data_IF_420970401161
#
_entry.id   IF_420970401161
#
_cell.length_a   1.000
_cell.length_b   1.000
_cell.length_c   1.000
_cell.angle_alpha   90.00
_cell.angle_beta   90.00
_cell.angle_gamma   90.00
#
_symmetry.space_group_name_H-M   'P 1'
#
loop_
_entity.id
_entity.type
_entity.pdbx_description
1 polymer ?
#
# COMPACT_ATOMS: atom_id res chain seq x y z
N UNK A 1 -26.54 -33.96 56.44
CA UNK A 1 -25.03 -34.11 56.80
C UNK A 1 -25.03 -32.40 57.41
N UNK A 2 -23.63 -32.28 58.20
CA UNK A 2 -23.35 -30.91 58.39
C UNK A 2 -22.45 -30.15 57.45
N UNK A 3 -22.64 -28.71 58.07
CA UNK A 3 -22.29 -27.40 57.81
C UNK A 3 -23.06 -26.74 56.97
N UNK A 4 -23.22 -25.47 57.05
CA UNK A 4 -22.97 -24.15 57.39
C UNK A 4 -21.81 -23.54 57.38
N UNK A 5 -21.39 -22.31 56.99
CA UNK A 5 -21.52 -21.20 57.22
C UNK A 5 -21.50 -19.81 56.55
N UNK A 6 -21.64 -18.47 56.56
CA UNK A 6 -22.23 -17.67 57.24
C UNK A 6 -23.29 -16.44 56.16
N UNK A 7 -23.76 -15.34 56.77
CA UNK A 7 -24.06 -14.86 57.36
C UNK A 7 -22.98 -14.05 57.22
N UNK A 8 -23.21 -12.27 57.42
CA UNK A 8 -23.97 -11.09 58.36
C UNK A 8 -23.88 -9.63 58.31
N UNK A 9 -24.79 -8.96 56.72
CA UNK A 9 -25.97 -8.13 57.11
C UNK A 9 -25.63 -6.54 57.85
N UNK A 10 -25.93 -5.63 57.18
CA UNK A 10 -26.58 -4.16 57.56
C UNK A 10 -25.70 -3.49 58.89
N UNK A 11 -26.10 -2.62 58.27
CA UNK A 11 -26.02 -0.88 59.43
C UNK A 11 -26.51 -0.50 60.78
N UNK A 12 -25.99 0.39 61.55
CA UNK A 12 -26.36 0.93 62.18
C UNK A 12 -26.07 2.63 62.48
N UNK A 13 -26.94 3.19 63.35
CA UNK A 13 -26.35 5.27 63.18
C UNK A 13 -26.72 5.15 64.51
N UNK A 14 -25.69 5.72 64.86
CA UNK A 14 -26.08 6.29 66.75
C UNK A 14 -25.39 7.86 66.91
N UNK A 15 -26.14 8.72 67.06
CA UNK A 15 -25.53 9.96 67.40
C UNK A 15 -25.54 9.97 68.88
N UNK A 16 -24.85 10.55 69.58
CA UNK A 16 -24.56 10.74 70.91
C UNK A 16 -24.22 12.38 71.63
N UNK A 17 -25.07 13.00 72.48
CA UNK A 17 -24.88 14.68 72.43
C UNK A 17 -24.42 14.21 74.10
N UNK A 18 -23.26 14.73 74.51
CA UNK A 18 -22.79 14.98 76.04
C UNK A 18 -22.40 16.82 75.92
N UNK A 19 -22.69 17.34 76.96
CA UNK A 19 -22.18 18.77 77.09
C UNK A 19 -22.15 19.16 78.42
N UNK A 20 -21.37 20.29 78.76
CA UNK A 20 -21.36 21.26 79.63
C UNK A 20 -19.28 21.46 80.08
N UNK A 21 -19.00 22.37 80.14
CA UNK A 21 -17.89 22.89 80.65
C UNK A 21 -16.98 23.30 80.24
N UNK A 22 -17.13 24.84 80.76
CA UNK A 22 -16.67 26.36 80.48
C UNK A 22 -15.59 26.40 81.53
N UNK A 23 -14.96 27.36 80.52
CA UNK A 23 -13.55 28.40 80.84
C UNK A 23 -12.91 29.18 79.88
N UNK A 24 -12.25 30.46 80.28
CA UNK A 24 -12.45 31.18 79.03
C UNK A 24 -10.93 31.83 78.98
N UNK A 25 -10.43 32.23 78.33
CA UNK A 25 -8.89 33.33 77.33
C UNK A 25 -7.93 32.30 76.72
N UNK A 26 -7.62 34.05 76.31
CA UNK A 26 -5.82 34.07 75.45
C UNK A 26 -5.73 32.62 74.45
N UNK A 27 -5.19 33.42 73.10
CA UNK A 27 -4.43 33.60 72.04
C UNK A 27 -3.41 32.89 72.38
N UNK A 28 -2.94 32.33 71.18
CA UNK A 28 -1.32 31.86 71.32
C UNK A 28 -1.05 31.52 69.72
N UNK A 29 -0.32 32.52 69.27
CA UNK A 29 -0.14 32.57 67.64
C UNK A 29 0.74 31.68 66.97
N UNK A 30 0.22 31.07 65.61
CA UNK A 30 0.75 30.41 64.85
C UNK A 30 2.12 30.63 64.21
N UNK A 31 2.50 31.47 64.43
CA UNK A 31 3.35 32.61 63.05
C UNK A 31 4.92 31.53 63.00
N UNK A 32 5.22 30.32 64.10
CA UNK A 32 6.54 30.18 64.16
C UNK A 32 7.10 28.86 63.75
N UNK A 33 5.67 27.66 63.45
CA UNK A 33 6.18 26.16 62.81
C UNK A 33 6.23 26.26 61.23
N UNK A 34 7.75 26.71 60.73
CA UNK A 34 8.46 26.47 59.79
C UNK A 34 8.06 25.15 59.14
N UNK A 35 7.67 24.21 58.61
CA UNK A 35 8.11 23.17 58.56
C UNK A 35 8.68 23.01 56.79
N UNK A 36 9.45 22.12 56.50
CA UNK A 36 10.24 22.46 54.69
C UNK A 36 9.31 21.69 53.98
N UNK A 37 9.28 22.46 52.82
CA UNK A 37 8.59 22.04 51.91
C UNK A 37 9.16 20.71 50.85
N UNK A 38 9.14 19.93 51.00
CA UNK A 38 9.60 18.55 50.46
C UNK A 38 7.88 18.03 49.12
N UNK A 39 8.47 18.31 47.97
CA UNK A 39 7.23 17.44 47.09
C UNK A 39 6.25 16.82 47.05
N UNK A 40 5.31 17.89 47.29
CA UNK A 40 4.03 17.61 46.77
C UNK A 40 3.82 18.37 45.33
N UNK A 41 3.24 17.35 44.59
CA UNK A 41 3.14 17.43 43.31
C UNK A 41 2.13 18.52 43.05
N UNK A 42 2.61 19.96 42.17
CA UNK A 42 2.03 20.66 42.04
C UNK A 42 0.34 20.44 41.59
N UNK A 43 -0.55 20.78 42.27
CA UNK A 43 -2.16 20.91 41.24
C UNK A 43 -1.95 21.94 39.99
N UNK A 44 -1.63 22.39 39.75
CA UNK A 44 -1.34 23.62 38.60
C UNK A 44 -0.79 22.70 37.36
N UNK A 45 -0.05 22.04 37.60
CA UNK A 45 0.60 21.02 36.36
C UNK A 45 -0.46 20.14 35.74
N UNK A 46 -1.10 20.77 34.48
CA UNK A 46 -1.94 19.73 33.49
C UNK A 46 -1.15 18.47 32.92
N UNK A 47 -1.77 17.23 33.21
CA UNK A 47 -1.44 15.88 32.87
C UNK A 47 -1.08 15.98 31.23
N UNK A 48 0.04 15.05 31.35
CA UNK A 48 0.72 15.03 30.01
C UNK A 48 -0.55 14.14 29.34
N UNK A 49 -0.70 14.74 27.89
CA UNK A 49 -1.15 14.23 26.54
C UNK A 49 -0.52 13.97 25.64
N UNK A 50 -0.87 13.15 24.50
CA UNK A 50 -0.45 12.78 23.53
C UNK A 50 -1.58 13.15 22.59
N UNK A 51 -1.06 13.61 21.07
CA UNK A 51 -2.25 14.28 20.26
C UNK A 51 -1.57 13.70 18.24
N UNK A 52 -2.09 13.18 18.15
CA UNK A 52 -3.34 12.07 18.32
C UNK A 52 -3.40 11.36 19.27
N UNK A 53 -4.61 10.93 20.10
CA UNK A 53 -4.43 9.71 20.80
C UNK A 53 -4.91 8.41 20.29
N UNK A 54 -5.81 8.00 19.44
CA UNK A 54 -5.95 7.02 18.48
C UNK A 54 -5.64 7.36 17.49
N UNK A 55 -5.68 6.43 16.43
CA UNK A 55 -5.09 6.93 14.96
C UNK A 55 -4.90 5.46 14.18
N UNK A 56 -4.99 4.97 13.05
CA UNK A 56 -5.08 4.43 12.38
C UNK A 56 -4.08 4.55 11.17
N UNK A 57 -3.32 3.41 10.71
CA UNK A 57 -2.08 4.29 10.08
C UNK A 57 -2.05 2.67 9.26
N UNK A 58 -1.63 2.48 7.86
CA UNK A 58 -1.34 1.49 7.38
C UNK A 58 0.35 0.87 7.67
N UNK A 59 0.40 -0.65 7.34
CA UNK A 59 1.51 -1.04 6.85
C UNK A 59 3.01 -0.22 6.49
N UNK A 60 4.00 -0.10 7.28
CA UNK A 60 5.12 0.66 7.17
C UNK A 60 4.92 2.20 7.26
N UNK A 61 3.61 2.79 7.47
CA UNK A 61 3.35 4.19 7.31
C UNK A 61 3.68 5.38 8.39
N UNK A 62 3.95 6.45 8.11
CA UNK A 62 4.67 7.49 9.05
C UNK A 62 3.49 8.68 9.69
N UNK A 63 3.70 8.70 10.48
CA UNK A 63 2.81 9.90 11.44
C UNK A 63 3.76 10.35 12.19
N UNK A 64 3.29 11.93 12.93
CA UNK A 64 3.59 12.83 13.61
C UNK A 64 2.75 13.27 14.53
N UNK A 65 3.74 12.37 16.22
CA UNK A 65 2.96 12.40 17.39
C UNK A 65 3.49 14.18 18.25
N UNK A 66 2.76 14.52 18.88
CA UNK A 66 3.20 15.54 19.51
C UNK A 66 2.42 15.23 21.20
N UNK A 67 3.02 16.18 22.03
CA UNK A 67 3.01 16.23 23.59
C UNK A 67 2.52 17.32 24.09
N UNK A 68 1.88 17.52 25.14
CA UNK A 68 1.36 18.41 25.68
C UNK A 68 2.60 19.54 26.77
N UNK A 69 3.25 19.00 26.76
CA UNK A 69 4.72 19.28 27.16
C UNK A 69 5.96 18.88 26.75
N UNK A 70 7.49 19.49 27.45
CA UNK A 70 8.49 18.34 26.70
C UNK A 70 8.44 17.01 27.19
N UNK A 71 8.56 16.34 26.42
CA UNK A 71 8.60 14.72 26.70
C UNK A 71 10.17 14.02 26.31
N UNK A 72 10.16 13.02 26.16
CA UNK A 72 10.98 11.64 25.53
C UNK A 72 10.19 10.97 25.04
N UNK A 73 10.07 10.22 23.71
CA UNK A 73 9.51 9.24 22.94
C UNK A 73 10.02 7.49 23.38
N UNK A 74 9.08 6.51 23.20
CA UNK A 74 9.29 5.05 22.81
C UNK A 74 8.04 4.60 22.48
N UNK A 75 8.34 3.69 21.44
CA UNK A 75 7.39 2.56 21.22
C UNK A 75 7.19 1.16 22.45
N UNK A 76 6.05 0.82 22.62
CA UNK A 76 5.98 -0.08 23.83
C UNK A 76 6.46 -1.05 23.58
N UNK A 77 6.00 -1.80 22.29
CA UNK A 77 6.68 -3.16 21.79
C UNK A 77 7.26 -3.45 20.98
N UNK A 78 8.53 -4.09 20.97
CA UNK A 78 9.63 -4.65 20.68
C UNK A 78 9.62 -4.32 19.01
N UNK A 79 8.66 -4.86 18.44
CA UNK A 79 8.49 -5.20 16.88
C UNK A 79 7.24 -4.05 16.23
N UNK A 80 7.28 -2.76 17.29
CA UNK A 80 6.27 -1.94 17.21
C UNK A 80 5.97 -0.90 16.49
N UNK A 81 7.00 -0.95 15.57
CA UNK A 81 7.74 0.03 14.74
C UNK A 81 8.69 1.38 14.84
N UNK A 82 8.71 2.35 14.93
CA UNK A 82 9.92 3.13 15.30
C UNK A 82 9.45 4.57 15.49
N UNK A 83 10.44 5.31 16.80
CA UNK A 83 9.43 6.91 16.56
C UNK A 83 11.17 7.74 16.93
N UNK A 84 11.26 8.93 16.40
CA UNK A 84 12.44 9.76 16.98
C UNK A 84 12.28 10.28 18.00
N UNK A 85 13.39 11.36 18.39
CA UNK A 85 13.27 12.59 19.24
C UNK A 85 11.91 13.67 18.91
N UNK A 86 11.69 13.52 18.27
CA UNK A 86 10.80 14.81 17.31
C UNK A 86 9.11 14.01 17.64
N UNK A 87 9.06 12.79 17.73
CA UNK A 87 7.78 12.38 17.67
C UNK A 87 6.98 11.78 16.09
N UNK A 88 7.97 11.99 15.48
CA UNK A 88 8.16 10.79 14.33
C UNK A 88 8.15 9.72 14.18
N UNK A 89 6.49 9.14 14.20
CA UNK A 89 6.67 7.25 14.30
C UNK A 89 6.47 6.88 12.80
N UNK A 90 7.33 5.88 12.43
CA UNK A 90 7.06 4.73 11.43
C UNK A 90 6.55 3.61 11.85
N UNK A 91 4.98 2.95 11.61
CA UNK A 91 4.42 1.48 11.61
C UNK A 91 5.19 0.32 10.98
N UNK A 92 5.37 -0.42 12.04
CA UNK A 92 5.81 -1.89 11.56
C UNK A 92 5.34 -2.19 10.24
N UNK A 93 5.40 -3.87 9.94
CA UNK A 93 4.88 -4.03 8.68
C UNK A 93 3.54 -4.84 8.88
N UNK A 94 4.08 -5.30 10.28
CA UNK A 94 3.16 -6.46 10.67
C UNK A 94 1.31 -5.45 11.48
N UNK A 95 0.68 -6.11 11.00
CA UNK A 95 -1.22 -5.50 11.70
C UNK A 95 -1.15 -5.53 12.73
N UNK A 96 -1.79 -4.67 13.70
CA UNK A 96 -1.81 -4.81 15.56
C UNK A 96 -2.23 -3.56 16.30
N UNK A 97 -1.98 -3.78 17.06
CA UNK A 97 -2.39 -2.63 17.79
C UNK A 97 -1.26 -2.35 18.54
N UNK A 98 -0.51 -1.16 18.34
CA UNK A 98 1.23 -0.72 18.97
C UNK A 98 0.66 0.65 19.81
N UNK A 99 1.63 1.08 21.06
CA UNK A 99 1.58 1.60 21.24
C UNK A 99 2.42 2.72 21.75
N UNK A 100 2.13 4.22 20.93
CA UNK A 100 3.31 5.14 21.45
C UNK A 100 3.43 5.84 22.77
N UNK A 101 4.54 6.11 23.46
CA UNK A 101 4.57 6.69 24.35
C UNK A 101 5.07 7.54 25.01
N UNK A 102 4.60 8.75 25.38
CA UNK A 102 5.44 9.98 25.69
C UNK A 102 5.40 9.88 27.21
N UNK A 103 7.03 10.23 27.69
CA UNK A 103 6.86 10.24 29.20
C UNK A 103 7.70 12.11 29.31
N UNK A 104 7.39 12.97 30.72
CA UNK A 104 7.40 13.72 30.44
C UNK A 104 9.27 14.11 31.11
N UNK A 105 9.35 15.34 30.71
CA UNK A 105 11.09 14.68 30.69
C UNK A 105 11.51 15.57 32.53
N UNK A 106 10.71 15.68 33.74
CA UNK A 106 11.23 15.26 34.76
C UNK A 106 10.73 13.52 35.10
N UNK A 107 10.40 12.93 34.10
CA UNK A 107 9.80 11.01 34.16
C UNK A 107 8.27 10.90 35.53
N UNK A 108 7.26 12.01 35.40
CA UNK A 108 6.73 11.92 36.68
C UNK A 108 5.22 12.04 36.12
N UNK A 109 5.16 11.90 34.45
CA UNK A 109 3.96 11.65 33.93
C UNK A 109 4.28 11.00 32.74
N UNK A 110 3.21 10.15 32.31
CA UNK A 110 3.38 9.45 30.91
C UNK A 110 1.89 9.33 30.54
N UNK A 111 1.94 9.61 28.79
CA UNK A 111 0.85 9.39 28.26
C UNK A 111 1.15 8.67 26.97
N UNK A 112 0.18 7.64 26.71
CA UNK A 112 -0.02 6.99 25.66
C UNK A 112 -1.09 6.72 24.28
N UNK A 113 -0.56 6.84 23.21
CA UNK A 113 -1.50 6.99 21.80
C UNK A 113 -1.55 5.24 21.38
N UNK A 114 -2.78 4.90 21.17
CA UNK A 114 -2.57 3.46 20.73
C UNK A 114 -2.69 3.97 18.59
N UNK A 115 -2.10 3.07 18.24
CA UNK A 115 -1.77 3.34 16.65
C UNK A 115 -2.20 1.65 16.41
N UNK A 116 -3.36 1.72 15.57
CA UNK A 116 -3.84 0.46 14.90
C UNK A 116 -3.23 0.32 14.00
N UNK A 117 -2.73 -0.55 13.73
CA UNK A 117 -1.77 -0.67 12.13
C UNK A 117 -2.27 -1.70 11.05
N UNK A 118 -3.26 -1.45 10.00
CA UNK A 118 -3.85 -2.06 9.55
C UNK A 118 -3.76 -1.44 8.27
N UNK A 119 -3.83 -2.68 7.19
CA UNK A 119 -4.60 -2.07 5.66
C UNK A 119 -5.13 -1.49 5.27
N UNK A 120 -6.16 -1.57 6.55
CA UNK A 120 -8.12 -1.22 6.08
C UNK A 120 -9.13 -2.45 5.70
N UNK A 121 -10.09 -2.13 6.56
CA UNK A 121 -10.91 -3.03 5.88
C UNK A 121 -11.61 -2.19 4.52
N UNK A 122 -11.74 -2.98 3.13
CA UNK A 122 -12.40 -2.56 1.94
C UNK A 122 -13.77 -2.37 2.56
N UNK A 123 -14.03 -1.14 1.67
CA UNK A 123 -15.43 -1.12 2.30
C UNK A 123 -16.75 -2.32 1.38
N UNK A 124 -17.29 -3.21 2.55
CA UNK A 124 -17.72 -4.45 1.96
C UNK A 124 -19.01 -3.55 0.90
N UNK A 125 -19.61 -2.38 1.14
CA UNK A 125 -20.87 -1.62 0.41
C UNK A 125 -20.33 -0.23 0.29
N UNK A 126 -21.00 0.55 -0.78
CA UNK A 126 -20.39 1.94 -0.63
C UNK A 126 -21.99 2.74 -0.03
N UNK A 127 -21.66 3.94 0.79
CA UNK A 127 -22.87 4.19 1.69
C UNK A 127 -23.68 4.90 0.96
N UNK A 128 -24.47 4.92 1.56
CA UNK A 128 -25.73 5.23 0.66
C UNK A 128 -26.29 6.40 0.24
N UNK A 129 -25.48 7.27 0.62
CA UNK A 129 -25.59 8.93 -0.06
C UNK A 129 -24.59 8.82 -1.69
N UNK A 130 -23.81 7.90 -2.16
CA UNK A 130 -22.85 7.38 -3.26
C UNK A 130 -21.40 8.01 -2.90
N UNK A 131 -21.17 8.67 -1.95
CA UNK A 131 -19.74 8.75 -1.61
C UNK A 131 -19.43 8.00 -0.95
N UNK A 132 -17.39 7.72 -1.18
CA UNK A 132 -16.91 6.73 -0.15
C UNK A 132 -15.55 7.12 0.20
N UNK A 133 -14.72 6.83 1.05
CA UNK A 133 -13.32 7.56 1.26
C UNK A 133 -12.73 7.82 0.29
N UNK A 134 -12.78 7.12 -1.12
CA UNK A 134 -12.44 7.77 -2.33
C UNK A 134 -12.40 7.81 -3.62
N UNK A 135 -14.38 8.24 -3.36
CA UNK A 135 -15.36 8.44 -4.51
C UNK A 135 -15.29 9.80 -4.09
N UNK A 136 -15.67 10.26 -5.83
CA UNK A 136 -16.17 12.19 -6.03
C UNK A 136 -17.25 12.17 -5.06
N UNK A 137 -17.80 13.25 -4.29
CA UNK A 137 -18.90 14.22 -3.53
C UNK A 137 -19.79 14.11 -5.49
N UNK A 138 -21.44 13.71 -5.05
CA UNK A 138 -22.29 13.86 -6.44
C UNK A 138 -22.60 14.80 -7.47
N UNK A 139 -21.87 15.67 -6.50
CA UNK A 139 -21.96 17.34 -7.42
C UNK A 139 -20.16 17.54 -7.86
N UNK A 140 -18.79 16.74 -7.54
CA UNK A 140 -17.73 16.97 -7.66
C UNK A 140 -17.35 17.07 -9.77
N UNK A 141 -17.50 18.25 -10.01
CA UNK A 141 -17.72 18.45 -11.74
C UNK A 141 -16.27 18.18 -12.55
N UNK A 142 -15.30 17.40 -11.27
CA UNK A 142 -13.89 16.97 -12.20
C UNK A 142 -13.99 15.59 -12.88
N UNK A 143 -15.61 15.22 -11.81
CA UNK A 143 -15.38 13.70 -12.77
C UNK A 143 -17.15 13.12 -13.27
N UNK A 144 -16.96 11.87 -13.87
CA UNK A 144 -17.96 11.03 -14.63
C UNK A 144 -18.35 10.17 -14.21
N UNK A 145 -19.56 9.76 -13.60
CA UNK A 145 -19.80 8.16 -13.59
C UNK A 145 -20.00 7.63 -15.59
N UNK A 146 -19.28 6.46 -15.55
CA UNK A 146 -19.30 5.88 -16.52
C UNK A 146 -20.56 5.26 -16.74
N UNK A 147 -21.57 4.89 -16.35
CA UNK A 147 -23.42 5.06 -16.13
C UNK A 147 -23.98 5.89 -17.29
N UNK A 148 -23.33 6.71 -16.72
CA UNK A 148 -24.07 8.52 -17.45
C UNK A 148 -24.19 8.47 -19.23
N UNK A 149 -22.81 7.25 -19.45
CA UNK A 149 -22.41 7.32 -21.10
C UNK A 149 -23.11 5.46 -21.48
N UNK A 150 -24.02 5.02 -20.66
CA UNK A 150 -24.61 3.86 -21.02
C UNK A 150 -23.98 2.72 -20.46
N UNK A 151 -23.09 2.67 -19.57
CA UNK A 151 -22.45 1.51 -19.27
C UNK A 151 -23.54 0.63 -18.16
N UNK A 152 -23.34 -0.54 -18.77
CA UNK A 152 -24.58 -1.43 -17.74
C UNK A 152 -23.94 -2.76 -16.63
N UNK A 153 -23.20 -3.03 -16.83
CA UNK A 153 -22.21 -3.99 -15.77
C UNK A 153 -22.46 -5.64 -15.83
N UNK A 154 -23.34 -5.55 -16.95
CA UNK A 154 -23.88 -7.05 -16.72
C UNK A 154 -23.56 -7.92 -17.27
N UNK A 155 -22.40 -8.31 -17.75
CA UNK A 155 -21.34 -8.59 -18.19
C UNK A 155 -21.96 -9.64 -19.83
N UNK A 156 -22.80 -8.81 -19.80
CA UNK A 156 -23.22 -9.62 -21.46
C UNK A 156 -22.89 -8.68 -22.61
N UNK A 157 -23.75 -7.17 -22.20
CA UNK A 157 -23.20 -6.15 -22.80
C UNK A 157 -22.38 -5.53 -22.86
N UNK A 158 -21.72 -4.61 -23.81
CA UNK A 158 -20.13 -4.57 -24.25
C UNK A 158 -19.94 -2.84 -23.92
N UNK A 159 -19.84 -2.76 -22.57
CA UNK A 159 -19.27 -1.05 -21.65
C UNK A 159 -18.01 -0.32 -22.42
N UNK A 160 -17.38 -1.03 -23.54
CA UNK A 160 -16.07 -0.41 -24.03
C UNK A 160 -17.04 0.95 -24.84
N UNK A 161 -17.04 1.12 -25.41
CA UNK A 161 -18.19 2.22 -25.81
C UNK A 161 -18.34 3.28 -24.65
N UNK A 162 -19.15 3.25 -23.56
CA UNK A 162 -19.61 3.76 -22.75
C UNK A 162 -18.42 4.28 -21.76
N UNK A 163 -17.11 3.54 -21.12
CA UNK A 163 -16.03 3.69 -20.91
C UNK A 163 -15.15 4.68 -21.73
N UNK A 164 -15.04 4.38 -23.12
CA UNK A 164 -14.25 5.14 -24.19
C UNK A 164 -14.96 6.56 -23.81
N UNK A 165 -16.48 6.78 -23.63
CA UNK A 165 -16.96 7.85 -23.74
C UNK A 165 -16.98 8.85 -22.85
N UNK A 166 -16.61 8.43 -21.58
CA UNK A 166 -16.69 8.91 -20.40
C UNK A 166 -15.33 9.63 -20.31
N UNK A 167 -14.04 8.96 -20.63
CA UNK A 167 -12.60 9.06 -21.00
C UNK A 167 -12.35 10.29 -21.94
N UNK A 168 -13.21 10.02 -22.81
CA UNK A 168 -13.13 11.36 -24.21
C UNK A 168 -13.05 12.60 -23.38
N UNK A 169 -14.33 12.83 -22.26
CA UNK A 169 -14.15 13.89 -21.49
C UNK A 169 -13.01 14.64 -20.88
N UNK A 170 -11.85 14.11 -20.41
CA UNK A 170 -11.39 14.50 -20.22
C UNK A 170 -11.07 14.66 -18.55
N UNK A 171 -12.12 14.40 -18.23
CA UNK A 171 -12.28 14.55 -16.72
C UNK A 171 -11.79 12.62 -16.31
N UNK A 172 -12.06 12.86 -14.88
CA UNK A 172 -11.47 11.82 -13.84
C UNK A 172 -12.79 11.05 -13.95
N UNK A 173 -12.88 9.65 -14.13
CA UNK A 173 -13.92 8.42 -13.99
C UNK A 173 -14.06 8.54 -12.68
N UNK A 174 -15.37 8.08 -12.56
CA UNK A 174 -15.99 7.35 -11.30
C UNK A 174 -16.72 6.08 -11.52
N UNK A 175 -16.09 4.81 -11.42
CA UNK A 175 -16.61 3.53 -11.53
C UNK A 175 -17.01 2.81 -10.19
N UNK A 176 -18.96 2.61 -10.21
CA UNK A 176 -19.34 2.40 -9.43
C UNK A 176 -19.86 0.88 -9.30
N UNK A 177 -19.97 -0.01 -8.48
CA UNK A 177 -20.30 -0.98 -9.04
C UNK A 177 -21.12 -1.72 -9.46
N UNK A 178 -20.98 -2.80 -10.70
CA UNK A 178 -21.68 -3.10 -11.73
C UNK A 178 -22.32 -4.69 -11.57
N UNK A 179 -23.46 -4.89 -11.45
CA UNK A 179 -24.87 -5.57 -11.49
C UNK A 179 -23.50 -7.43 -11.67
N UNK A 180 -22.89 -7.12 -12.38
CA UNK A 180 -21.83 -8.39 -12.46
C UNK A 180 -20.90 -7.73 -12.75
N UNK A 181 -20.16 -7.75 -13.96
CA UNK A 181 -19.22 -7.32 -14.06
C UNK A 181 -18.92 -5.85 -15.59
N UNK A 182 -18.27 -4.83 -15.58
CA UNK A 182 -18.36 -4.25 -16.63
C UNK A 182 -17.76 -4.81 -17.67
N UNK A 183 -17.98 -5.16 -19.12
CA UNK A 183 -17.86 -6.22 -19.84
C UNK A 183 -16.80 -5.50 -21.22
N UNK A 184 -15.51 -5.81 -21.54
CA UNK A 184 -14.58 -4.73 -22.25
C UNK A 184 -14.33 -5.53 -23.53
N UNK A 185 -15.13 -5.34 -24.54
CA UNK A 185 -14.09 -5.83 -25.45
C UNK A 185 -13.02 -5.29 -26.62
N UNK A 186 -12.50 -4.14 -25.80
CA UNK A 186 -11.55 -3.46 -26.20
C UNK A 186 -10.85 -2.07 -24.88
N UNK A 187 -9.56 -2.11 -25.05
CA UNK A 187 -8.95 -1.00 -24.61
C UNK A 187 -9.76 0.65 -24.26
N UNK A 188 -9.58 0.89 -23.20
CA UNK A 188 -9.88 2.90 -22.83
C UNK A 188 -8.78 3.24 -22.94
N UNK A 189 -8.70 4.03 -23.88
CA UNK A 189 -7.55 5.00 -23.91
C UNK A 189 -7.75 6.15 -22.25
N UNK A 190 -6.74 6.47 -21.27
CA UNK A 190 -7.17 6.95 -20.11
C UNK A 190 -6.22 8.28 -19.98
N UNK A 191 -6.71 9.34 -19.72
CA UNK A 191 -6.35 10.72 -19.91
C UNK A 191 -6.23 11.22 -18.72
N UNK A 192 -7.03 11.42 -17.67
CA UNK A 192 -7.00 11.29 -15.98
C UNK A 192 -7.47 10.35 -15.42
N UNK A 193 -7.78 10.52 -14.22
CA UNK A 193 -7.65 9.44 -12.97
C UNK A 193 -9.22 8.48 -12.70
N UNK A 194 -8.79 7.23 -12.24
CA UNK A 194 -9.68 6.48 -12.44
C UNK A 194 -10.09 5.62 -11.16
N UNK A 195 -11.26 5.98 -10.67
CA UNK A 195 -11.44 5.34 -9.25
C UNK A 195 -12.69 4.62 -9.28
N UNK A 196 -12.37 3.79 -8.30
CA UNK A 196 -13.91 2.73 -8.07
C UNK A 196 -14.60 3.16 -6.95
N UNK A 197 -15.76 3.16 -6.62
CA UNK A 197 -16.68 3.32 -5.83
C UNK A 197 -16.45 2.54 -3.71
N UNK A 198 -15.21 2.27 -4.21
CA UNK A 198 -14.10 1.53 -3.10
C UNK A 198 -14.89 0.13 -3.09
N UNK A 199 -16.00 -0.54 -3.54
CA UNK A 199 -16.35 -1.89 -3.25
C UNK A 199 -15.51 -2.71 -4.16
N UNK A 200 -14.66 -2.23 -5.17
CA UNK A 200 -13.63 -3.14 -5.98
C UNK A 200 -14.61 -3.39 -7.31
N UNK A 201 -15.31 -2.47 -8.25
CA UNK A 201 -15.46 -2.42 -9.18
C UNK A 201 -15.04 -3.42 -9.85
N UNK A 202 -15.96 -4.54 -10.69
CA UNK A 202 -15.30 -5.31 -11.79
C UNK A 202 -15.38 -5.00 -13.21
N UNK A 203 -14.14 -4.56 -13.09
CA UNK A 203 -13.92 -4.55 -14.91
C UNK A 203 -12.98 -5.55 -15.68
N UNK A 204 -14.03 -6.43 -16.56
CA UNK A 204 -13.48 -7.43 -17.25
C UNK A 204 -13.11 -7.34 -18.82
N UNK A 205 -12.09 -7.95 -19.38
CA UNK A 205 -11.36 -7.69 -20.88
C UNK A 205 -12.32 -8.86 -20.86
N UNK A 206 -12.78 -8.96 -22.82
CA UNK A 206 -12.62 -10.30 -23.61
C UNK A 206 -12.53 -9.76 -24.91
N UNK A 207 -11.69 -10.99 -25.44
CA UNK A 207 -10.96 -10.81 -26.58
C UNK A 207 -9.61 -11.28 -26.59
N UNK A 208 -9.03 -11.30 -24.85
CA UNK A 208 -7.39 -11.30 -24.65
C UNK A 208 -6.99 -13.07 -25.30
N UNK A 209 -5.97 -12.64 -26.27
CA UNK A 209 -5.24 -13.60 -26.91
C UNK A 209 -3.51 -13.73 -26.90
N UNK A 210 -3.31 -12.45 -26.62
CA UNK A 210 -1.82 -12.27 -26.49
C UNK A 210 -1.29 -11.45 -27.68
N UNK A 211 -1.88 -11.49 -28.59
CA UNK A 211 -1.24 -11.19 -29.67
C UNK A 211 -0.36 -10.10 -30.28
N UNK A 212 1.00 -10.14 -30.79
CA UNK A 212 1.77 -8.69 -30.60
C UNK A 212 1.36 -7.80 -32.42
N UNK A 213 0.18 -7.91 -32.82
CA UNK A 213 -0.22 -8.21 -33.82
C UNK A 213 -0.99 -6.69 -33.72
N UNK A 214 -2.00 -6.97 -32.25
CA UNK A 214 -3.42 -6.22 -31.87
C UNK A 214 -2.53 -5.63 -30.65
N UNK A 215 -1.41 -4.70 -30.57
CA UNK A 215 -1.59 -4.05 -29.71
C UNK A 215 -2.03 -2.16 -29.97
N UNK A 216 -2.52 -1.84 -28.73
CA UNK A 216 -2.52 -2.10 -27.46
C UNK A 216 -4.38 -2.13 -27.95
N UNK A 217 -5.15 -2.83 -28.60
CA UNK A 217 -6.58 -3.15 -28.62
C UNK A 217 -7.35 -4.17 -27.28
N UNK A 218 -6.67 -5.01 -27.07
CA UNK A 218 -7.27 -5.85 -25.96
C UNK A 218 -6.37 -5.70 -24.55
N UNK A 219 -6.05 -4.63 -24.33
CA UNK A 219 -5.95 -4.42 -22.77
C UNK A 219 -6.83 -3.41 -22.34
N UNK A 220 -6.80 -3.71 -20.84
CA UNK A 220 -8.15 -3.02 -19.72
C UNK A 220 -7.77 -1.44 -20.17
N UNK A 221 -6.75 -1.07 -19.40
CA UNK A 221 -6.53 0.73 -19.57
C UNK A 221 -5.39 0.61 -19.82
N UNK A 222 -5.11 2.14 -20.76
CA UNK A 222 -4.31 2.14 -22.14
C UNK A 222 -3.48 4.15 -21.87
N UNK A 223 -2.68 4.43 -20.83
CA UNK A 223 -2.20 5.46 -20.29
C UNK A 223 -1.02 6.12 -20.95
N UNK A 224 -0.80 6.51 -22.13
CA UNK A 224 -0.22 6.75 -23.49
C UNK A 224 0.13 8.51 -22.97
N UNK A 225 1.47 8.78 -23.44
CA UNK A 225 1.65 10.10 -23.32
C UNK A 225 1.24 10.94 -22.46
N UNK A 226 0.92 10.66 -20.88
CA UNK A 226 0.38 11.51 -20.21
C UNK A 226 1.52 11.87 -19.55
N UNK A 227 1.66 13.00 -19.16
CA UNK A 227 2.21 13.85 -19.02
C UNK A 227 1.98 15.21 -17.48
N UNK A 228 0.82 15.22 -17.36
CA UNK A 228 0.35 15.97 -16.70
C UNK A 228 0.61 15.42 -14.53
N UNK A 229 0.04 16.43 -14.07
CA UNK A 229 0.82 17.02 -12.74
C UNK A 229 0.46 15.15 -11.69
N UNK A 230 -0.45 14.16 -12.36
CA UNK A 230 -0.79 13.13 -11.53
C UNK A 230 -1.55 12.51 -11.89
N UNK A 231 -1.99 11.19 -12.12
CA UNK A 231 -2.93 10.55 -12.83
C UNK A 231 -2.91 9.15 -12.06
N UNK A 232 -4.30 8.28 -11.01
CA UNK A 232 -4.05 7.64 -10.23
C UNK A 232 -5.15 6.56 -10.59
N UNK A 233 -4.83 5.49 -11.39
CA UNK A 233 -6.00 3.90 -11.24
C UNK A 233 -5.91 3.40 -9.47
N UNK A 234 -7.20 3.79 -9.28
CA UNK A 234 -7.21 3.32 -7.45
C UNK A 234 -9.00 2.46 -7.70
N UNK A 235 -8.69 1.26 -6.47
CA UNK A 235 -9.97 0.48 -5.75
C UNK A 235 -10.60 -0.27 -7.17
N UNK A 236 -10.15 -1.01 -7.98
CA UNK A 236 -10.54 -1.44 -9.15
C UNK A 236 -10.55 -2.86 -8.51
N UNK A 237 -11.26 -3.44 -9.54
CA UNK A 237 -11.14 -4.92 -9.77
C UNK A 237 -10.79 -5.47 -11.22
N UNK A 238 -9.60 -5.70 -11.64
CA UNK A 238 -9.31 -5.48 -13.25
C UNK A 238 -9.21 -7.34 -13.35
N UNK A 239 -10.05 -7.57 -14.62
CA UNK A 239 -9.97 -9.79 -14.66
C UNK A 239 -9.46 -9.71 -16.17
N UNK A 240 -8.53 -9.62 -16.64
CA UNK A 240 -8.17 -10.02 -17.59
C UNK A 240 -8.34 -11.55 -18.57
N UNK A 241 -8.93 -11.90 -17.81
CA UNK A 241 -9.57 -13.32 -18.20
C UNK A 241 -8.82 -14.44 -18.23
N UNK A 242 -7.40 -14.87 -18.71
CA UNK A 242 -6.51 -15.63 -18.61
C UNK A 242 -6.98 -16.80 -17.70
N UNK A 243 -7.07 -17.95 -18.60
CA UNK A 243 -7.06 -19.56 -17.99
C UNK A 243 -6.29 -20.38 -18.95
N UNK A 244 -5.91 -20.03 -19.88
CA UNK A 244 -4.92 -21.14 -20.20
C UNK A 244 -4.15 -20.26 -21.85
N UNK A 245 -3.39 -21.06 -22.35
CA UNK A 245 -2.73 -20.60 -23.95
C UNK A 245 -1.44 -20.17 -23.84
N UNK A 246 -0.87 -19.55 -25.03
CA UNK A 246 0.38 -19.49 -25.19
C UNK A 246 0.74 -18.50 -26.29
N UNK A 247 0.13 -18.37 -26.97
CA UNK A 247 -0.04 -17.77 -28.10
C UNK A 247 0.85 -16.04 -28.61
N UNK A 248 1.23 -15.55 -27.73
CA UNK A 248 1.33 -14.42 -27.71
C UNK A 248 2.33 -13.57 -26.49
N UNK A 249 1.83 -12.22 -26.01
CA UNK A 249 2.70 -11.74 -25.04
C UNK A 249 1.69 -10.46 -24.19
N UNK A 250 0.64 -10.01 -24.87
CA UNK A 250 -0.03 -8.71 -25.03
C UNK A 250 -1.21 -9.07 -24.11
N UNK A 251 -2.41 -8.55 -24.56
CA UNK A 251 -3.40 -8.18 -23.58
C UNK A 251 -2.71 -7.79 -21.59
N UNK A 252 -3.09 -6.64 -21.46
CA UNK A 252 -2.50 -6.24 -19.91
C UNK A 252 -3.60 -5.70 -19.67
N UNK A 253 -3.54 -6.15 -18.07
CA UNK A 253 -4.18 -5.30 -17.38
C UNK A 253 -4.27 -4.01 -16.83
N UNK A 254 -2.84 -3.00 -16.83
CA UNK A 254 -2.57 -1.78 -16.86
C UNK A 254 -1.43 -1.30 -18.41
N UNK A 255 -1.61 -0.62 -19.09
CA UNK A 255 -0.65 -0.29 -20.28
C UNK A 255 -0.19 1.14 -20.07
N UNK A 256 0.92 1.74 -19.48
CA UNK A 256 1.61 2.81 -19.11
C UNK A 256 2.68 2.78 -20.01
N UNK A 257 2.28 3.69 -21.16
CA UNK A 257 3.64 3.96 -22.23
C UNK A 257 3.63 5.21 -22.49
N UNK A 258 5.13 5.87 -22.48
CA UNK A 258 5.89 7.34 -22.02
C UNK A 258 5.31 8.36 -21.54
N UNK A 259 4.79 7.74 -20.22
CA UNK A 259 3.95 8.24 -19.18
C UNK A 259 4.19 8.72 -18.13
N UNK A 260 4.04 9.84 -17.25
CA UNK A 260 4.55 10.33 -16.23
C UNK A 260 3.59 10.79 -14.96
N UNK A 261 4.26 10.62 -14.18
CA UNK A 261 3.56 10.53 -12.69
C UNK A 261 2.06 10.16 -12.51
N UNK A 262 2.34 8.65 -12.85
CA UNK A 262 1.00 7.76 -12.61
C UNK A 262 0.99 6.54 -11.63
N UNK A 263 0.04 6.67 -10.97
CA UNK A 263 0.24 5.50 -9.65
C UNK A 263 -1.21 4.60 -9.97
N UNK A 264 -1.10 3.55 -9.61
CA UNK A 264 -1.71 2.25 -9.81
C UNK A 264 -1.78 1.23 -7.92
N UNK A 265 -2.74 2.59 -7.36
CA UNK A 265 -3.38 1.82 -6.30
C UNK A 265 -4.46 0.76 -5.69
N UNK A 266 -4.14 0.03 -4.47
CA UNK A 266 -5.55 -0.61 -4.24
C UNK A 266 -6.20 -1.29 -5.02
N UNK A 267 -5.39 -1.57 -6.35
CA UNK A 267 -6.71 -2.37 -7.23
C UNK A 267 -6.31 -3.73 -7.41
N UNK A 268 -7.48 -4.69 -7.36
CA UNK A 268 -7.10 -6.09 -7.80
C UNK A 268 -6.51 -6.45 -9.50
N UNK A 269 -5.73 -6.75 -9.79
CA UNK A 269 -5.85 -6.90 -11.53
C UNK A 269 -4.68 -8.28 -11.19
N UNK A 270 -5.57 -8.87 -12.35
CA UNK A 270 -5.30 -10.79 -12.33
C UNK A 270 -5.95 -10.66 -13.50
N UNK A 271 -5.35 -12.19 -13.99
CA UNK A 271 -5.33 -13.14 -15.03
C UNK A 271 -5.27 -11.81 -16.49
N UNK A 272 -4.29 -11.49 -16.41
CA UNK A 272 -4.15 -11.14 -17.89
C UNK A 272 -3.21 -11.91 -18.64
N UNK A 273 -3.55 -12.31 -19.93
CA UNK A 273 -2.64 -12.33 -20.94
C UNK A 273 -1.51 -12.44 -21.26
N UNK A 274 -0.89 -11.06 -21.35
CA UNK A 274 0.19 -10.40 -21.20
C UNK A 274 0.59 -10.08 -19.60
N UNK A 275 0.70 -8.97 -19.32
CA UNK A 275 1.30 -8.77 -17.43
C UNK A 275 -0.21 -8.38 -16.80
N UNK A 276 -0.39 -7.85 -15.91
CA UNK A 276 -1.17 -7.28 -14.79
C UNK A 276 -0.83 -5.74 -15.30
N UNK A 277 0.30 -5.53 -14.81
CA UNK A 277 0.60 -3.79 -15.01
C UNK A 277 1.95 -4.33 -15.86
N UNK A 278 2.02 -3.12 -17.23
CA UNK A 278 3.39 -2.95 -18.26
C UNK A 278 3.24 -1.52 -18.47
N UNK A 279 4.46 -1.23 -17.80
CA UNK A 279 5.23 0.09 -17.75
C UNK A 279 6.51 0.04 -18.86
N UNK A 280 5.97 0.67 -20.48
CA UNK A 280 7.04 0.85 -21.15
C UNK A 280 7.04 2.12 -21.71
N UNK A 281 8.18 2.52 -22.68
CA UNK A 281 8.12 3.88 -23.90
C UNK A 281 8.19 3.45 -25.19
N UNK A 282 8.52 4.51 -25.71
CA UNK A 282 8.78 4.29 -27.28
C UNK A 282 10.17 4.67 -26.99
N UNK A 283 10.47 6.11 -27.27
CA UNK A 283 12.48 6.02 -26.98
C UNK A 283 12.30 7.69 -25.77
N UNK A 284 11.30 8.51 -26.43
CA UNK A 284 11.30 9.65 -25.63
C UNK A 284 9.98 10.25 -25.84
N UNK A 285 9.38 10.70 -24.91
CA UNK A 285 9.56 10.58 -23.15
C UNK A 285 9.60 9.26 -22.83
N UNK A 286 10.61 8.73 -22.07
CA UNK A 286 10.66 7.93 -21.29
C UNK A 286 9.83 8.02 -20.63
N UNK A 287 8.87 6.78 -19.44
CA UNK A 287 8.00 6.83 -18.59
C UNK A 287 8.68 7.37 -17.51
N UNK A 288 7.88 8.01 -16.81
CA UNK A 288 8.94 8.91 -15.49
C UNK A 288 7.69 8.80 -14.02
N UNK A 289 8.51 8.56 -12.79
CA UNK A 289 7.64 8.93 -11.48
C UNK A 289 6.69 7.80 -11.61
N UNK A 290 6.58 6.46 -11.93
CA UNK A 290 5.62 5.75 -11.93
C UNK A 290 5.29 4.64 -9.95
N UNK A 291 4.33 4.87 -9.71
CA UNK A 291 4.16 4.13 -8.64
C UNK A 291 2.97 3.12 -9.16
N UNK A 292 3.41 1.88 -7.72
CA UNK A 292 2.18 0.68 -7.85
C UNK A 292 2.60 0.03 -6.72
N UNK A 293 1.17 0.73 -6.27
CA UNK A 293 1.22 0.07 -4.51
C UNK A 293 -0.01 -0.26 -3.84
N UNK A 294 -0.02 -1.01 -2.84
CA UNK A 294 -0.88 -1.17 -1.92
C UNK A 294 -2.26 -2.50 -3.09
N UNK A 295 -1.70 -2.74 -4.09
CA UNK A 295 -2.30 -3.68 -4.75
C UNK A 295 -2.21 -5.33 -4.69
N UNK A 296 -3.24 -5.68 -5.16
CA UNK A 296 -3.29 -7.44 -5.27
C UNK A 296 -2.81 -7.74 -6.57
N UNK A 297 -2.26 -7.89 -7.01
CA UNK A 297 -1.82 -8.72 -8.45
C UNK A 297 -1.71 -10.16 -8.57
N UNK A 298 -2.30 -10.75 -9.60
CA UNK A 298 -2.80 -12.14 -9.26
C UNK A 298 -3.05 -12.75 -10.51
N UNK A 299 -2.00 -14.09 -11.10
CA UNK A 299 -2.27 -15.11 -11.32
C UNK A 299 -2.17 -14.82 -13.41
N UNK A 300 -1.26 -13.88 -13.56
CA UNK A 300 -1.37 -13.62 -14.96
C UNK A 300 -0.29 -14.50 -15.77
N UNK A 301 -0.39 -14.62 -17.28
CA UNK A 301 0.45 -15.56 -17.83
C UNK A 301 2.13 -15.08 -18.00
N UNK A 302 2.41 -14.00 -18.50
CA UNK A 302 3.75 -13.20 -17.86
C UNK A 302 3.93 -12.75 -16.74
N UNK A 303 3.68 -11.41 -16.48
CA UNK A 303 4.08 -10.80 -15.22
C UNK A 303 3.18 -9.86 -14.48
N UNK A 304 3.29 -10.18 -13.24
CA UNK A 304 2.03 -8.93 -12.29
C UNK A 304 2.73 -7.66 -13.05
N UNK A 305 4.33 -7.50 -12.60
CA UNK A 305 4.61 -6.04 -13.33
C UNK A 305 6.01 -6.43 -14.03
N UNK A 306 6.00 -5.63 -15.34
CA UNK A 306 6.50 -5.65 -16.62
C UNK A 306 7.14 -4.26 -16.36
N UNK A 307 8.21 -4.01 -16.25
CA UNK A 307 9.19 -2.74 -16.65
C UNK A 307 9.78 -2.31 -17.91
N UNK A 308 9.59 -1.86 -19.08
CA UNK A 308 10.32 -2.50 -20.12
C UNK A 308 11.25 -0.89 -20.60
N UNK A 309 10.54 -0.01 -20.02
CA UNK A 309 11.27 1.65 -20.27
C UNK A 309 10.73 2.57 -19.16
N UNK A 310 11.28 2.94 -18.44
CA UNK A 310 11.08 3.99 -17.51
C UNK A 310 12.02 4.33 -15.98
N UNK A 311 11.77 5.70 -16.29
CA UNK A 311 12.93 6.24 -14.84
C UNK A 311 12.04 6.42 -13.25
N UNK A 312 12.21 6.00 -11.88
CA UNK A 312 11.85 6.61 -10.90
C UNK A 312 10.91 5.92 -11.02
N UNK A 313 10.74 4.36 -10.71
CA UNK A 313 9.54 3.43 -10.78
C UNK A 313 9.64 2.98 -9.43
N UNK A 314 8.73 3.40 -8.69
CA UNK A 314 8.15 2.13 -7.02
C UNK A 314 7.34 1.05 -7.00
N UNK A 315 7.64 0.04 -7.01
CA UNK A 315 6.86 -1.04 -6.75
C UNK A 315 6.73 -1.30 -5.16
N UNK A 316 5.75 -1.11 -4.58
CA UNK A 316 5.81 -1.53 -2.90
C UNK A 316 4.59 -1.82 -2.28
N UNK A 317 4.12 -2.38 -1.05
CA UNK A 317 3.44 -3.06 -0.46
C UNK A 317 2.46 -3.91 -1.01
N UNK A 318 3.09 -4.40 -2.36
CA UNK A 318 1.71 -5.14 -3.35
C UNK A 318 1.72 -6.40 -2.44
N UNK A 319 0.61 -7.08 -2.42
CA UNK A 319 0.80 -8.91 -2.52
C UNK A 319 0.71 -9.32 -3.95
N UNK A 320 1.78 -10.38 -4.52
CA UNK A 320 1.92 -10.80 -5.72
C UNK A 320 2.16 -11.89 -5.78
N UNK A 321 0.84 -12.69 -6.36
CA UNK A 321 0.98 -14.21 -6.67
C UNK A 321 0.87 -14.44 -7.94
N UNK A 322 2.03 -15.60 -8.46
CA UNK A 322 2.14 -16.19 -9.53
C UNK A 322 2.80 -17.26 -9.72
N UNK A 323 1.69 -17.91 -10.50
CA UNK A 323 1.30 -19.08 -10.56
C UNK A 323 1.55 -19.74 -11.80
N UNK A 324 1.73 -18.60 -13.08
CA UNK A 324 2.37 -19.06 -14.05
C UNK A 324 3.94 -19.40 -13.73
N UNK A 325 4.75 -20.61 -14.61
CA UNK A 325 6.21 -20.03 -14.87
C UNK A 325 6.50 -19.64 -15.66
N UNK A 326 5.74 -18.57 -16.05
CA UNK A 326 6.63 -17.75 -17.75
C UNK A 326 6.62 -16.37 -17.28
N UNK A 327 7.95 -16.16 -17.88
CA UNK A 327 8.55 -14.97 -16.86
C UNK A 327 8.90 -15.08 -15.86
N UNK A 328 8.08 -14.29 -14.99
CA UNK A 328 8.33 -13.59 -13.80
C UNK A 328 7.44 -13.28 -13.21
N UNK A 329 7.69 -12.80 -11.48
CA UNK A 329 6.67 -12.01 -10.63
C UNK A 329 6.67 -10.47 -11.12
N UNK A 330 8.01 -9.59 -10.88
CA UNK A 330 8.36 -8.55 -11.76
C UNK A 330 9.49 -9.15 -12.68
N UNK A 331 9.03 -8.08 -13.82
CA UNK A 331 10.40 -8.15 -14.88
C UNK A 331 10.85 -6.84 -14.74
N UNK A 332 12.42 -6.86 -14.55
CA UNK A 332 12.87 -4.94 -15.45
C UNK A 332 13.19 -6.21 -16.59
N UNK A 333 13.10 -5.73 -17.67
CA UNK A 333 12.91 -5.93 -19.27
C UNK A 333 13.24 -4.98 -20.10
N UNK A 334 14.43 -3.88 -20.09
CA UNK A 334 14.55 -2.88 -21.05
C UNK A 334 15.17 -3.53 -21.97
N UNK A 335 14.65 -2.65 -22.97
CA UNK A 335 14.63 -3.37 -24.70
C UNK A 335 15.45 -3.59 -25.62
N UNK A 336 15.77 -4.68 -26.12
CA UNK A 336 17.26 -5.00 -26.85
C UNK A 336 17.68 -4.09 -27.94
N UNK A 337 17.01 -3.06 -29.01
CA UNK A 337 17.27 -2.93 -29.34
C UNK A 337 18.47 -0.92 -28.82
N UNK A 338 18.49 -0.77 -27.66
CA UNK A 338 19.32 -0.20 -26.80
C UNK A 338 19.02 1.35 -26.55
N UNK A 339 17.08 1.33 -27.34
CA UNK A 339 17.28 2.74 -27.22
C UNK A 339 16.34 3.29 -25.73
N UNK A 340 16.21 1.89 -25.18
CA UNK A 340 14.92 2.16 -23.96
C UNK A 340 16.06 1.99 -22.76
N UNK A 341 16.14 1.82 -21.54
CA UNK A 341 16.27 1.55 -19.94
C UNK A 341 15.63 1.85 -18.74
N UNK A 342 15.89 1.08 -17.98
CA UNK A 342 15.37 0.86 -16.65
C UNK A 342 16.05 1.61 -15.58
N UNK A 343 15.53 2.80 -14.89
CA UNK A 343 16.78 3.33 -13.81
C UNK A 343 15.82 3.49 -12.86
N UNK A 344 16.54 3.70 -11.56
CA UNK A 344 15.82 4.09 -10.37
C UNK A 344 14.53 3.28 -9.70
N UNK A 345 14.58 2.00 -9.46
CA UNK A 345 13.88 1.20 -9.02
C UNK A 345 13.76 0.87 -7.99
N UNK A 346 12.77 1.34 -6.98
CA UNK A 346 12.56 0.94 -6.01
C UNK A 346 11.14 -0.55 -5.65
N UNK A 347 11.94 -1.60 -5.05
CA UNK A 347 10.88 -2.62 -4.73
C UNK A 347 10.87 -2.86 -3.04
N UNK A 348 10.20 -2.52 -2.69
CA UNK A 348 9.84 -2.39 -1.16
C UNK A 348 8.96 -2.72 -0.52
N UNK A 349 8.94 -3.73 0.94
CA UNK A 349 7.70 -4.51 1.92
C UNK A 349 6.58 -5.11 0.65
N UNK A 350 7.04 -5.50 -0.62
CA UNK A 350 6.07 -6.44 -1.34
C UNK A 350 6.02 -7.97 -0.58
N UNK A 351 4.62 -8.50 -0.56
CA UNK A 351 4.43 -10.15 -0.04
C UNK A 351 4.50 -10.67 -1.25
N UNK A 352 4.95 -11.51 -1.68
CA UNK A 352 5.34 -12.95 -3.04
C UNK A 352 4.73 -13.71 -2.34
N UNK A 353 4.00 -14.77 -3.63
CA UNK A 353 3.43 -16.20 -3.96
C UNK A 353 3.74 -16.47 -5.26
N UNK A 354 4.77 -16.84 -5.34
CA UNK A 354 5.73 -17.41 -6.53
C UNK A 354 6.01 -19.12 -6.66
N UNK A 355 5.39 -19.37 -7.27
CA UNK A 355 6.27 -21.03 -8.13
C UNK A 355 7.41 -20.85 -9.10
N UNK A 356 7.75 -21.72 -8.88
CA UNK A 356 9.32 -21.72 -9.55
C UNK A 356 9.08 -21.40 -11.36
N UNK A 357 10.08 -20.94 -11.75
CA UNK A 357 9.68 -19.97 -13.11
C UNK A 357 10.99 -20.35 -13.40
N UNK A 358 10.56 -20.37 -14.56
CA UNK A 358 11.22 -21.05 -16.16
C UNK A 358 12.09 -20.56 -15.65
N UNK A 359 13.42 -21.89 -16.12
CA UNK A 359 14.85 -21.48 -16.58
C UNK A 359 15.30 -21.12 -14.78
N UNK A 360 14.49 -21.54 -13.72
CA UNK A 360 14.87 -21.38 -12.06
C UNK A 360 15.05 -19.81 -12.11
N UNK A 361 14.99 -19.06 -12.96
CA UNK A 361 14.94 -17.47 -12.56
C UNK A 361 14.22 -17.16 -11.39
N UNK A 362 14.45 -16.33 -10.83
CA UNK A 362 13.97 -15.56 -9.56
C UNK A 362 12.33 -15.56 -9.67
N UNK A 363 11.71 -14.76 -8.32
CA UNK A 363 10.83 -13.78 -8.65
C UNK A 363 10.41 -12.41 -9.37
N UNK A 364 11.71 -11.88 -8.94
CA UNK A 364 12.18 -10.66 -9.54
C UNK A 364 13.04 -11.00 -10.84
N UNK A 365 13.03 -10.58 -12.29
CA UNK A 365 14.03 -10.18 -12.95
C UNK A 365 14.43 -9.36 -13.16
N UNK A 366 16.21 -8.98 -13.68
CA UNK A 366 16.80 -8.09 -14.61
C UNK A 366 17.40 -8.36 -15.69
N UNK A 367 16.65 -8.38 -16.72
CA UNK A 367 17.22 -8.72 -17.90
C UNK A 367 18.44 -7.56 -18.28
N UNK A 368 19.52 -8.26 -19.19
CA UNK A 368 21.00 -7.91 -18.95
C UNK A 368 19.97 -6.81 -20.16
N UNK A 369 20.69 -5.88 -20.40
CA UNK A 369 20.11 -4.67 -21.62
C UNK A 369 20.90 -5.02 -22.76
N UNK A 370 20.66 -5.53 -24.08
CA UNK A 370 21.36 -5.24 -24.86
C UNK A 370 21.98 -4.32 -25.11
N UNK A 371 23.22 -3.54 -25.88
CA UNK A 371 23.61 -2.35 -26.17
C UNK A 371 23.16 -1.37 -25.55
N UNK A 372 22.84 -0.98 -24.10
CA UNK A 372 22.48 0.40 -23.28
C UNK A 372 23.42 0.04 -22.02
N UNK A 373 23.76 0.85 -21.94
CA UNK A 373 24.23 1.14 -20.13
C UNK A 373 23.56 1.77 -19.76
N UNK A 374 22.45 2.15 -19.73
CA UNK A 374 21.71 2.91 -18.87
C UNK A 374 20.62 2.35 -17.86
N UNK A 375 20.84 0.78 -17.79
CA UNK A 375 20.04 0.34 -16.52
C UNK A 375 20.66 0.02 -15.18
N UNK A 376 20.17 0.83 -14.32
CA UNK A 376 20.71 0.61 -12.95
C UNK A 376 19.85 1.17 -12.06
N UNK A 377 20.28 1.36 -10.50
CA UNK A 377 19.99 2.39 -9.51
C UNK A 377 18.77 1.55 -8.97
N UNK A 378 19.02 0.11 -8.72
CA UNK A 378 17.47 -0.75 -8.30
C UNK A 378 17.48 -1.20 -6.88
N UNK A 379 16.84 -0.77 -5.43
CA UNK A 379 16.99 -1.55 -4.69
C UNK A 379 15.95 -1.66 -4.40
N UNK A 380 15.95 -3.46 -3.90
CA UNK A 380 15.16 -4.60 -3.68
C UNK A 380 15.02 -5.00 -1.77
N UNK A 381 14.10 -4.12 -1.17
CA UNK A 381 14.42 -4.12 0.34
C UNK A 381 12.99 -4.74 0.72
N UNK A 382 13.09 -5.34 2.16
CA UNK A 382 11.98 -5.42 3.06
C UNK A 382 10.98 -6.18 2.39
N UNK A 383 11.09 -7.40 1.19
CA UNK A 383 9.91 -8.32 0.88
C UNK A 383 10.05 -9.11 0.99
N UNK A 384 8.61 -10.15 1.55
CA UNK A 384 8.20 -11.39 2.20
C UNK A 384 7.72 -12.03 1.58
N UNK A 385 7.59 -13.40 1.99
CA UNK A 385 6.81 -14.46 1.47
C UNK A 385 7.35 -15.75 0.73
N UNK A 386 6.47 -16.38 -0.29
CA UNK A 386 6.93 -17.59 -0.51
C UNK A 386 7.73 -17.59 -2.36
N UNK A 387 8.58 -17.80 -2.36
CA UNK A 387 9.68 -18.12 -3.28
C UNK A 387 10.47 -19.16 -3.88
N UNK A 388 9.97 -20.04 -5.58
CA UNK A 388 11.67 -20.70 -5.34
C UNK A 388 12.90 -19.49 -5.90
N UNK A 389 14.06 -19.59 -4.80
CA UNK A 389 15.19 -19.27 -5.02
C UNK A 389 15.98 -19.21 -6.53
N UNK A 390 16.35 -18.55 -7.21
CA UNK A 390 17.24 -18.69 -8.15
C UNK A 390 17.93 -19.49 -8.66
N UNK A 391 18.46 -20.53 -9.47
CA UNK A 391 18.97 -21.40 -9.69
C UNK A 391 20.66 -20.92 -9.80
N UNK A 392 21.34 -21.98 -9.29
CA UNK A 392 23.06 -21.68 -8.74
C UNK A 392 23.56 -21.71 -10.08
N UNK A 393 23.25 -21.86 -11.43
CA UNK A 393 24.00 -21.22 -13.02
C UNK A 393 23.40 -19.79 -13.16
N UNK A 394 22.49 -19.36 -12.52
CA UNK A 394 21.91 -18.00 -13.10
C UNK A 394 22.50 -16.64 -12.27
N UNK A 395 22.80 -15.65 -12.95
CA UNK A 395 23.66 -14.77 -11.82
C UNK A 395 22.35 -14.34 -10.96
N UNK A 396 23.03 -13.87 -9.53
CA UNK A 396 21.83 -13.49 -8.21
C UNK A 396 22.82 -12.55 -7.48
N UNK A 397 21.38 -11.68 -7.23
CA UNK A 397 21.97 -10.33 -6.53
C UNK A 397 22.00 -10.54 -5.18
N UNK A 398 23.79 -10.56 -4.64
CA UNK A 398 23.51 -11.05 -3.30
C UNK A 398 22.99 -9.96 -2.28
N UNK A 399 22.09 -10.52 -1.11
CA UNK A 399 21.51 -9.85 0.03
C UNK A 399 19.84 -10.25 -0.58
N UNK A 400 19.54 -10.92 -2.06
CA UNK A 400 18.20 -10.45 -1.85
C UNK A 400 17.44 -11.93 -1.74
N UNK A 401 18.22 -13.03 -0.97
CA UNK A 401 18.02 -14.25 -0.25
C UNK A 401 17.15 -15.26 -1.93
N UNK A 402 17.91 -15.30 -2.90
CA UNK A 402 17.74 -15.96 -4.33
C UNK A 402 15.91 -14.98 -4.79
N UNK A 403 16.11 -14.13 -4.27
CA UNK A 403 14.37 -13.60 -5.16
C UNK A 403 14.92 -12.93 -6.33
N UNK A 404 16.47 -12.36 -6.20
CA UNK A 404 16.27 -11.73 -7.95
C UNK A 404 17.34 -12.37 -8.43
N UNK A 405 17.53 -12.17 -9.72
CA UNK A 405 18.17 -13.25 -10.63
C UNK A 405 18.37 -11.66 -11.66
N UNK A 406 19.63 -12.07 -11.99
CA UNK A 406 19.86 -11.18 -13.00
C UNK A 406 20.10 -12.21 -14.66
N UNK A 407 18.96 -11.87 -15.66
CA UNK A 407 19.09 -13.13 -16.76
C UNK A 407 20.09 -12.56 -17.95
N UNK A 408 20.35 -13.61 -18.35
CA UNK A 408 20.89 -13.69 -19.70
C UNK A 408 20.46 -13.17 -20.55
N UNK A 409 20.90 -11.81 -21.72
CA UNK A 409 20.32 -12.04 -22.48
C UNK A 409 21.20 -12.53 -23.77
N UNK A 410 20.74 -12.88 -24.66
CA UNK A 410 20.84 -14.14 -25.63
C UNK A 410 22.45 -13.93 -26.81
N UNK A 411 23.39 -14.01 -26.46
CA UNK A 411 25.03 -14.17 -27.40
C UNK A 411 24.79 -13.05 -27.77
N UNK A 412 24.60 -11.53 -27.42
CA UNK A 412 25.21 -9.85 -27.52
C UNK A 412 25.29 -9.37 -26.25
N UNK A 413 26.71 -8.57 -26.91
CA UNK A 413 27.22 -8.15 -25.52
C UNK A 413 26.49 -6.88 -24.85
N UNK A 414 26.80 -7.38 -23.34
CA UNK A 414 25.63 -7.50 -22.31
C UNK A 414 26.19 -6.26 -21.80
N UNK A 415 25.99 -5.10 -21.43
CA UNK A 415 25.58 -4.05 -20.22
C UNK A 415 25.54 -4.55 -18.97
N UNK A 416 26.09 -5.09 -17.56
CA UNK A 416 25.63 -4.71 -16.64
C UNK A 416 24.68 -3.98 -15.70
N UNK A 417 23.94 -4.48 -15.23
CA UNK A 417 23.35 -3.28 -14.17
C UNK A 417 23.99 -2.74 -13.38
N UNK A 418 23.97 -1.38 -12.87
CA UNK A 418 24.54 -0.95 -12.16
C UNK A 418 23.85 -0.25 -10.69
N UNK A 419 25.07 -0.04 -9.69
CA UNK A 419 24.41 0.04 -8.36
C UNK A 419 22.42 -0.67 -7.79
N UNK A 420 23.09 -2.02 -8.21
CA UNK A 420 22.01 -3.05 -8.32
C UNK A 420 21.95 -3.58 -6.26
N UNK A 421 21.11 -3.06 -5.35
CA UNK A 421 21.02 -3.61 -3.92
C UNK A 421 20.05 -4.49 -3.52
N UNK A 422 20.07 -5.43 -3.09
CA UNK A 422 19.48 -5.97 -2.26
C UNK A 422 19.19 -6.63 -1.17
N UNK A 423 18.67 -6.33 0.30
CA UNK A 423 18.61 -6.62 1.60
C UNK A 423 17.65 -6.60 2.55
N UNK A 424 17.19 -7.18 3.53
CA UNK A 424 16.12 -7.60 4.77
C UNK A 424 15.18 -7.99 3.93
N UNK A 425 15.30 -8.76 2.55
CA UNK A 425 14.36 -9.36 2.34
C UNK A 425 14.42 -10.99 2.89
N UNK A 426 12.76 -11.59 3.08
CA UNK A 426 12.55 -12.70 4.01
C UNK A 426 11.78 -13.59 3.66
N UNK A 427 12.15 -14.86 3.01
CA UNK A 427 11.19 -15.73 2.67
C UNK A 427 10.88 -16.87 3.59
N UNK A 428 9.57 -16.68 3.52
CA UNK A 428 8.27 -17.39 4.74
C UNK A 428 8.20 -18.68 4.37
N UNK A 429 8.42 -19.93 4.64
CA UNK A 429 8.11 -21.26 4.59
C UNK A 429 6.54 -21.52 4.36
#
# INVERSE_FOLDING_TARGET
MKNSIRGVVASAIAALIVTAGCSDSSLVDPSTVQFGADTLPDPSRGALAVTPADVEVVPGGTLAFSASSAATWSVAEPEGGTIDERGSYTAPQAEGTYQVVATSRDGVGQAIASVRVTQGARPTSPPADGTTPWAPAPDDTEWVDVRSFGAVGDAVADDTSAFRSAAATGKKLFVPAPPVAYKLTGNVEVKNSVYGDGSMPLIRMYGADGDPDQRPTHSIFYIARYQGPGLVINGLHLDGQWDGGTNGEYSMGIYILSSSNVTVQHCNIERAYGDDIFVAAFAEPMSNNIVIENNTLGTPRRCNIAVNGATNVTIRNNQITKTSSYVSAIDLEPDQLGVQYVRGVVIDGNRFDVVAQAYYAGAINLNNPAQNPASGDVSVTHNSGTWTPTAPYMDTVPGSAGLVSVVPSGGIARQPWYNVTATNNTPTP
#
